data_IF_222657846883
#
_entry.id   IF_222657846883
#
_cell.length_a   1.000
_cell.length_b   1.000
_cell.length_c   1.000
_cell.angle_alpha   90.00
_cell.angle_beta   90.00
_cell.angle_gamma   90.00
#
_symmetry.space_group_name_H-M   'P 1'
#
loop_
_entity.id
_entity.type
_entity.pdbx_description
1 polymer ?
#
# COMPACT_ATOMS: atom_id res chain seq x y z
N UNK A 1 4.06 39.64 -4.80
CA UNK A 1 4.15 38.27 -5.49
C UNK A 1 2.78 37.96 -6.83
N UNK A 2 2.82 37.90 -8.04
CA UNK A 2 2.87 37.43 -9.00
C UNK A 2 2.24 35.65 -9.01
N UNK A 3 0.62 35.83 -8.83
CA UNK A 3 0.12 34.41 -9.13
C UNK A 3 1.07 33.94 -10.38
N UNK A 4 1.66 32.97 -10.34
CA UNK A 4 2.13 31.78 -11.41
C UNK A 4 1.49 30.59 -11.09
N UNK A 5 0.71 30.46 -12.39
CA UNK A 5 0.01 29.24 -12.69
C UNK A 5 0.80 28.05 -13.66
N UNK A 6 0.91 26.51 -13.27
CA UNK A 6 1.68 26.30 -14.10
C UNK A 6 1.35 26.43 -15.34
N UNK A 7 2.09 26.23 -16.35
CA UNK A 7 1.89 26.09 -17.53
C UNK A 7 1.84 24.72 -18.38
N UNK A 8 2.59 24.15 -17.62
CA UNK A 8 2.67 22.58 -18.30
C UNK A 8 2.25 21.47 -17.17
N UNK A 9 1.64 20.46 -17.69
CA UNK A 9 0.88 19.42 -16.51
C UNK A 9 1.68 18.97 -16.31
N UNK A 10 3.12 18.48 -16.52
CA UNK A 10 4.18 18.18 -16.19
C UNK A 10 4.64 18.96 -14.83
N UNK A 11 4.69 20.29 -14.81
CA UNK A 11 4.88 21.46 -13.69
C UNK A 11 5.15 21.13 -12.36
N UNK A 12 3.18 20.30 -12.57
CA UNK A 12 2.87 19.70 -10.94
C UNK A 12 3.52 18.86 -10.88
N UNK A 13 3.98 17.68 -11.40
CA UNK A 13 4.48 16.67 -10.86
C UNK A 13 5.79 17.13 -10.26
N UNK A 14 6.37 18.08 -11.02
CA UNK A 14 7.83 18.38 -10.19
C UNK A 14 7.72 19.51 -9.58
N UNK A 15 6.99 20.20 -9.39
CA UNK A 15 6.57 21.12 -7.90
C UNK A 15 6.28 19.78 -7.04
N UNK A 16 6.00 18.70 -6.65
CA UNK A 16 5.85 17.87 -5.48
C UNK A 16 6.97 17.15 -5.38
N UNK A 17 8.12 16.88 -6.24
CA UNK A 17 9.61 16.95 -6.07
C UNK A 17 10.27 17.69 -4.60
N UNK A 18 10.02 18.75 -4.41
CA UNK A 18 10.06 19.38 -3.26
C UNK A 18 9.66 19.00 -1.73
N UNK A 19 8.35 18.93 -2.05
CA UNK A 19 6.59 18.64 -1.45
C UNK A 19 7.12 17.28 -0.78
N UNK A 20 7.75 16.46 -1.30
CA UNK A 20 8.18 13.99 -1.52
C UNK A 20 9.19 14.39 -0.70
N UNK A 21 9.83 15.61 -0.76
CA UNK A 21 11.34 15.21 0.21
C UNK A 21 12.37 14.06 -0.82
N UNK A 22 12.08 14.30 -2.30
CA UNK A 22 12.50 13.47 -3.75
C UNK A 22 13.97 13.54 -3.45
N UNK A 23 14.83 12.68 -3.13
CA UNK A 23 16.21 12.35 -3.11
C UNK A 23 16.89 13.45 -4.35
N UNK A 24 16.45 13.10 -5.39
CA UNK A 24 17.03 13.77 -6.67
C UNK A 24 16.21 14.47 -7.26
N UNK A 25 15.84 15.48 -8.18
CA UNK A 25 15.11 16.28 -8.77
C UNK A 25 15.04 15.25 -10.24
N UNK A 26 13.65 14.67 -10.41
CA UNK A 26 13.37 13.88 -11.54
C UNK A 26 13.85 15.03 -13.01
N UNK A 27 14.05 14.12 -14.02
CA UNK A 27 14.46 14.54 -15.39
C UNK A 27 12.76 15.04 -15.60
N UNK A 28 12.70 16.52 -15.86
CA UNK A 28 12.13 17.20 -16.74
C UNK A 28 12.17 17.55 -18.48
N UNK A 29 11.16 16.48 -18.92
CA UNK A 29 10.89 16.35 -20.05
C UNK A 29 9.71 17.27 -20.24
N UNK A 30 9.03 18.40 -21.13
CA UNK A 30 7.58 19.72 -21.19
C UNK A 30 7.00 18.42 -21.96
N UNK A 31 7.20 17.36 -22.62
CA UNK A 31 5.97 16.40 -23.85
C UNK A 31 6.21 15.13 -23.35
N UNK A 32 7.06 14.53 -22.34
CA UNK A 32 6.57 13.55 -21.76
C UNK A 32 5.43 13.38 -20.90
N UNK A 33 4.80 11.94 -21.25
CA UNK A 33 3.36 11.57 -20.60
C UNK A 33 3.23 12.35 -19.15
N UNK A 34 2.19 12.20 -18.60
CA UNK A 34 2.40 12.99 -17.23
C UNK A 34 2.50 11.86 -16.13
N UNK A 35 2.03 10.37 -16.21
CA UNK A 35 2.05 9.55 -16.30
C UNK A 35 3.58 8.93 -15.87
N UNK A 36 4.58 9.00 -16.73
CA UNK A 36 5.90 8.65 -16.87
C UNK A 36 6.81 9.82 -16.19
N UNK A 37 6.49 11.10 -16.52
CA UNK A 37 6.55 12.22 -14.84
C UNK A 37 6.52 11.97 -13.57
N UNK A 38 5.52 11.45 -13.32
CA UNK A 38 4.95 10.63 -12.03
C UNK A 38 5.76 9.61 -11.72
N UNK A 39 5.88 8.52 -12.64
CA UNK A 39 6.80 7.39 -12.05
C UNK A 39 7.96 7.59 -12.13
N UNK A 40 8.79 8.66 -12.70
CA UNK A 40 9.68 9.23 -12.49
C UNK A 40 10.21 9.86 -10.96
N UNK A 41 9.33 10.32 -10.40
CA UNK A 41 9.38 11.23 -9.10
C UNK A 41 8.90 10.36 -8.10
N UNK A 42 7.68 8.94 -8.37
CA UNK A 42 7.95 8.18 -7.15
C UNK A 42 9.30 7.19 -6.90
N UNK A 43 9.83 6.93 -8.39
CA UNK A 43 11.20 6.00 -8.30
C UNK A 43 12.03 6.94 -7.34
N UNK A 44 12.13 8.42 -7.36
CA UNK A 44 13.18 9.25 -6.45
C UNK A 44 12.46 9.47 -5.01
N UNK A 45 11.86 9.30 -4.95
CA UNK A 45 11.04 9.47 -3.47
C UNK A 45 11.32 8.69 -2.47
N UNK A 46 11.14 9.34 -1.26
CA UNK A 46 12.05 8.54 0.13
C UNK A 46 10.80 7.19 0.16
N UNK A 47 11.72 5.92 0.57
CA UNK A 47 10.84 5.15 0.57
C UNK A 47 9.53 4.64 1.44
N UNK A 48 9.65 5.77 2.77
CA UNK A 48 8.45 5.73 3.55
C UNK A 48 7.23 6.37 2.72
N UNK A 49 7.32 7.37 1.72
CA UNK A 49 6.40 7.98 1.12
C UNK A 49 5.61 7.16 0.12
N UNK A 50 6.78 6.20 -0.55
CA UNK A 50 6.17 5.39 -1.51
C UNK A 50 5.48 3.53 -0.45
N UNK A 51 5.84 3.54 0.08
CA UNK A 51 4.94 2.66 1.45
C UNK A 51 3.92 3.58 1.80
N UNK A 52 3.88 4.71 1.73
CA UNK A 52 2.20 5.29 1.82
C UNK A 52 1.68 5.46 0.82
N UNK A 53 1.87 5.50 -0.60
CA UNK A 53 1.45 5.22 -1.50
C UNK A 53 0.89 3.96 -1.69
N UNK A 54 1.29 2.56 -1.25
CA UNK A 54 1.39 1.54 -1.45
C UNK A 54 -0.19 1.21 -0.16
N UNK A 55 -0.23 1.90 1.05
CA UNK A 55 -0.83 1.50 2.46
C UNK A 55 -2.20 2.50 2.03
N UNK A 56 -1.97 3.85 1.84
CA UNK A 56 -3.19 4.71 1.43
C UNK A 56 -3.96 4.70 0.46
N UNK A 57 -3.64 4.28 -0.63
CA UNK A 57 -5.20 4.10 -1.93
C UNK A 57 -5.82 2.58 -1.78
N UNK A 58 -6.67 3.32 -1.87
CA UNK A 58 -7.33 1.78 -1.61
C UNK A 58 -7.84 0.82 -3.01
N UNK A 59 -7.96 1.97 -4.13
CA UNK A 59 -7.50 0.96 -5.32
C UNK A 59 -6.50 0.39 -6.02
N UNK A 60 -6.64 -0.70 -6.91
CA UNK A 60 -5.01 -0.68 -7.76
C UNK A 60 -4.75 0.18 -8.21
N UNK A 61 -3.56 0.24 -8.86
CA UNK A 61 -3.08 1.51 -9.77
C UNK A 61 -3.93 1.05 -11.03
N UNK A 62 -4.17 2.04 -11.94
CA UNK A 62 -4.10 1.83 -13.13
C UNK A 62 -3.20 2.41 -13.89
N UNK A 63 -2.21 2.77 -13.61
CA UNK A 63 -0.95 3.27 -14.56
C UNK A 63 -0.39 2.10 -15.12
N UNK A 64 1.15 2.09 -14.69
CA UNK A 64 2.02 1.51 -15.28
C UNK A 64 2.57 0.27 -14.04
N UNK A 65 1.79 0.72 -13.21
CA UNK A 65 2.95 -0.23 -11.56
C UNK A 65 0.98 -0.51 -11.48
N UNK A 66 0.54 -1.34 -10.61
CA UNK A 66 -0.59 -2.02 -10.15
C UNK A 66 -0.59 -1.33 -8.36
N UNK A 67 0.59 -1.73 -7.58
CA UNK A 67 0.41 -1.24 -6.17
C UNK A 67 0.52 0.02 -5.65
N UNK A 68 0.71 1.08 -6.88
CA UNK A 68 1.09 2.55 -6.82
C UNK A 68 -0.37 3.05 -7.27
N UNK A 69 -1.08 4.82 -6.74
CA UNK A 69 -1.53 5.18 -7.96
C UNK A 69 -1.30 5.65 -9.20
N UNK A 70 -1.64 5.77 -10.56
CA UNK A 70 -1.24 6.54 -11.53
C UNK A 70 -1.33 8.10 -10.55
N UNK A 71 -0.92 9.48 -11.59
CA UNK A 71 -0.97 10.25 -11.38
C UNK A 71 -2.35 10.89 -11.43
N UNK A 72 -3.40 10.12 -12.60
CA UNK A 72 -4.68 10.52 -12.59
C UNK A 72 -5.22 10.15 -11.05
N UNK A 73 -5.33 8.88 -10.74
CA UNK A 73 -5.86 8.33 -8.82
C UNK A 73 -5.52 9.74 -7.87
N UNK A 74 -3.98 9.76 -7.66
CA UNK A 74 -3.72 10.66 -6.83
C UNK A 74 -4.02 11.98 -7.13
N UNK A 75 -4.52 12.48 -7.92
CA UNK A 75 -4.79 13.58 -8.30
C UNK A 75 -6.67 14.00 -7.86
N UNK A 76 -7.27 12.78 -8.36
CA UNK A 76 -8.80 12.44 -7.99
C UNK A 76 -9.37 11.73 -6.82
N UNK A 77 -8.64 11.13 -6.77
CA UNK A 77 -8.52 10.35 -5.51
C UNK A 77 -9.03 11.25 -4.09
N UNK A 78 -9.62 11.01 -2.88
CA UNK A 78 -9.84 11.90 -1.64
C UNK A 78 -9.14 10.63 -0.81
N UNK A 79 -7.78 10.46 -0.04
CA UNK A 79 -7.54 9.73 1.31
C UNK A 79 -8.11 9.71 2.24
N UNK A 80 -8.39 8.82 2.93
CA UNK A 80 -8.83 8.71 4.20
C UNK A 80 -7.69 9.29 5.04
N UNK A 81 -7.69 9.77 6.03
CA UNK A 81 -6.59 10.32 6.96
C UNK A 81 -5.71 9.12 7.18
N UNK A 82 -5.06 9.38 6.55
CA UNK A 82 -3.68 8.38 6.93
C UNK A 82 -1.92 8.96 7.66
N UNK A 83 -2.22 7.89 8.60
CA UNK A 83 -0.85 8.60 9.41
C UNK A 83 0.04 8.05 8.76
N UNK A 84 0.97 8.48 7.76
CA UNK A 84 1.94 8.52 7.28
C UNK A 84 3.07 8.59 7.91
N UNK A 85 2.87 9.47 8.95
CA UNK A 85 4.71 8.52 9.86
C UNK A 85 4.88 7.63 10.36
N UNK A 86 4.09 6.29 10.30
CA UNK A 86 4.11 4.78 11.03
C UNK A 86 4.65 4.05 9.92
N UNK A 87 5.04 4.21 9.01
CA UNK A 87 5.61 3.50 8.27
C UNK A 87 7.12 3.46 7.82
N UNK A 88 7.89 2.73 8.73
CA UNK A 88 9.25 2.49 9.01
C UNK A 88 9.95 2.14 7.69
N UNK A 89 9.40 0.66 7.22
CA UNK A 89 9.47 -0.20 6.09
C UNK A 89 8.82 0.16 4.98
N UNK A 90 9.94 0.48 3.59
CA UNK A 90 9.82 1.44 2.98
C UNK A 90 9.71 0.19 1.72
N UNK A 91 9.57 0.47 0.53
CA UNK A 91 9.30 0.06 -0.86
C UNK A 91 10.72 0.10 -1.78
N UNK A 92 11.91 -0.52 -2.00
CA UNK A 92 12.74 -0.57 -2.73
C UNK A 92 12.89 -1.07 -4.09
N UNK A 93 14.10 -1.11 -4.95
CA UNK A 93 14.33 -1.37 -6.03
C UNK A 93 15.15 -2.56 -6.16
N UNK A 94 14.89 -3.62 -6.94
CA UNK A 94 16.30 -4.53 -7.39
C UNK A 94 15.80 -4.88 -8.92
N UNK A 95 17.21 -5.51 -9.47
CA UNK A 95 17.48 -5.65 -10.31
C UNK A 95 16.67 -6.95 -10.27
N UNK A 96 15.94 -7.59 -10.94
CA UNK A 96 15.27 -7.92 -11.63
C UNK A 96 16.16 -9.35 -12.96
N UNK A 97 15.32 -10.88 -12.82
CA UNK A 97 16.16 -11.43 -13.40
C UNK A 97 16.84 -11.27 -14.83
N UNK A 98 15.94 -10.20 -15.30
CA UNK A 98 15.67 -9.81 -17.19
C UNK A 98 16.34 -8.73 -16.81
N UNK A 99 17.06 -7.73 -15.77
CA UNK A 99 17.60 -6.44 -15.22
C UNK A 99 16.23 -5.15 -15.87
N UNK A 100 15.31 -6.21 -15.56
CA UNK A 100 14.06 -5.51 -15.46
C UNK A 100 13.99 -4.67 -13.89
N UNK A 101 13.67 -3.26 -13.85
CA UNK A 101 13.39 -2.93 -12.29
C UNK A 101 12.54 -3.05 -11.75
N UNK A 102 12.68 -4.57 -10.72
CA UNK A 102 11.56 -5.10 -9.96
C UNK A 102 11.24 -3.93 -8.37
N UNK A 103 10.26 -3.79 -8.50
CA UNK A 103 10.01 -3.19 -7.14
C UNK A 103 9.90 -3.88 -5.96
N UNK A 104 10.67 -3.69 -4.76
CA UNK A 104 9.99 -4.84 -3.48
C UNK A 104 9.50 -4.02 -2.45
N UNK A 105 8.59 -4.90 -1.60
CA UNK A 105 8.40 -4.58 0.07
C UNK A 105 8.63 -6.08 0.89
N UNK A 106 9.90 -5.44 1.61
CA UNK A 106 9.70 -5.81 2.63
C UNK A 106 9.25 -6.06 3.98
N UNK A 107 8.34 -6.48 5.09
CA UNK A 107 7.53 -6.55 5.97
C UNK A 107 6.79 -7.54 6.08
N UNK A 108 5.85 -7.14 7.27
CA UNK A 108 4.85 -8.07 7.92
C UNK A 108 4.34 -8.94 6.85
N UNK A 109 3.74 -10.57 6.36
CA UNK A 109 3.04 -11.04 5.44
C UNK A 109 2.73 -12.03 6.29
N UNK A 110 0.96 -12.29 6.35
CA UNK A 110 0.22 -13.58 6.32
C UNK A 110 0.14 -14.11 4.50
N UNK A 111 0.69 -15.04 4.53
CA UNK A 111 0.82 -15.64 3.14
C UNK A 111 -0.56 -16.30 2.94
N UNK A 112 -1.44 -16.59 3.72
CA UNK A 112 -3.20 -16.82 3.66
C UNK A 112 -3.57 -16.77 4.98
N UNK A 113 -5.21 -15.93 4.13
CA UNK A 113 -6.00 -15.13 5.10
C UNK A 113 -6.87 -14.71 4.43
N UNK A 114 -8.36 -15.38 5.00
CA UNK A 114 -9.34 -15.66 4.25
C UNK A 114 -10.06 -14.63 4.68
N UNK A 115 -10.96 -13.67 4.11
CA UNK A 115 -10.86 -12.60 4.30
C UNK A 115 -12.36 -11.93 3.72
N UNK A 116 -13.45 -11.96 4.63
CA UNK A 116 -15.44 -11.66 4.07
C UNK A 116 -16.03 -10.72 5.05
N UNK A 117 -17.19 -10.60 4.59
CA UNK A 117 -17.77 -9.14 5.26
C UNK A 117 -17.24 -7.61 4.09
N UNK A 118 -16.26 -7.82 3.78
CA UNK A 118 -15.75 -6.68 3.21
C UNK A 118 -15.72 -6.12 1.57
N UNK A 119 -17.06 -7.03 0.95
CA UNK A 119 -17.18 -7.55 -0.45
C UNK A 119 -18.35 -6.37 -0.92
N UNK A 120 -19.20 -5.78 0.18
CA UNK A 120 -20.55 -4.87 -0.23
C UNK A 120 -19.71 -3.27 -0.25
N UNK A 121 -20.30 -2.63 -0.97
CA UNK A 121 -20.35 -1.05 -0.92
C UNK A 121 -21.05 -0.37 0.18
N UNK A 122 -20.72 0.59 1.11
CA UNK A 122 -21.42 1.05 2.37
C UNK A 122 -22.38 1.61 2.40
N UNK A 123 -23.48 1.72 3.21
CA UNK A 123 -24.07 2.79 3.46
C UNK A 123 -23.42 3.72 4.63
N UNK A 124 -23.58 4.94 4.16
CA UNK A 124 -23.14 6.02 4.34
C UNK A 124 -22.56 6.29 6.06
N UNK A 125 -20.93 6.73 5.96
CA UNK A 125 -20.73 7.79 7.41
C UNK A 125 -19.55 6.62 8.70
N UNK A 126 -19.68 5.85 8.17
CA UNK A 126 -18.74 4.39 8.95
C UNK A 126 -17.64 3.43 8.18
N UNK A 127 -16.83 2.54 8.88
CA UNK A 127 -15.43 2.28 8.13
C UNK A 127 -16.65 0.55 7.80
N UNK A 128 -16.54 0.14 7.01
CA UNK A 128 -16.86 -1.29 6.56
C UNK A 128 -16.17 -2.12 6.93
N UNK A 129 -16.92 -2.78 8.16
CA UNK A 129 -16.04 -3.74 8.90
C UNK A 129 -16.26 -4.96 8.12
N UNK A 130 -15.50 -6.16 8.78
CA UNK A 130 -15.32 -7.70 8.21
C UNK A 130 -14.49 -8.16 8.88
N UNK A 131 -13.95 -9.32 8.75
CA UNK A 131 -13.46 -10.53 9.23
C UNK A 131 -12.20 -10.96 8.54
N UNK A 132 -11.04 -10.95 8.99
CA UNK A 132 -9.79 -11.77 8.40
C UNK A 132 -9.80 -13.14 9.28
N UNK A 133 -9.52 -14.28 8.82
CA UNK A 133 -10.18 -15.65 9.11
C UNK A 133 -8.62 -16.39 8.98
N UNK A 134 -7.88 -17.16 9.70
CA UNK A 134 -6.50 -17.38 9.82
C UNK A 134 -6.53 -18.83 10.33
N UNK A 135 -5.51 -19.69 10.05
CA UNK A 135 -5.50 -20.62 10.56
C UNK A 135 -3.84 -21.29 10.62
N UNK A 136 -3.77 -21.45 12.31
CA UNK A 136 -2.67 -21.65 12.58
C UNK A 136 -2.16 -23.07 12.51
N UNK A 137 -0.64 -23.08 13.07
CA UNK A 137 0.42 -24.54 12.36
C UNK A 137 -0.25 -25.74 13.09
N UNK A 138 -1.54 -25.68 14.28
CA UNK A 138 -2.24 -26.66 14.79
C UNK A 138 -3.88 -26.88 13.98
N UNK A 139 -3.93 -26.42 13.06
CA UNK A 139 -5.09 -26.11 11.89
C UNK A 139 -5.84 -25.29 12.64
N UNK A 140 -5.74 -24.54 13.79
CA UNK A 140 -6.98 -23.85 14.24
C UNK A 140 -6.99 -22.82 14.00
N UNK A 141 -8.70 -22.29 13.57
CA UNK A 141 -8.85 -21.15 13.05
C UNK A 141 -9.06 -20.24 13.95
N UNK A 142 -8.43 -18.69 13.46
CA UNK A 142 -8.52 -17.38 14.89
C UNK A 142 -9.10 -16.53 13.82
N UNK A 143 -10.03 -15.72 14.23
CA UNK A 143 -10.54 -14.45 13.76
C UNK A 143 -10.57 -12.96 14.38
N UNK A 144 -10.27 -12.37 13.22
CA UNK A 144 -9.58 -11.24 13.69
C UNK A 144 -10.69 -9.88 12.72
N UNK A 145 -11.04 -8.76 13.59
CA UNK A 145 -11.86 -7.78 13.14
C UNK A 145 -11.13 -7.07 12.33
N UNK A 146 -11.47 -6.63 11.28
CA UNK A 146 -10.56 -5.41 10.22
C UNK A 146 -11.97 -4.55 9.27
N UNK A 147 -11.29 -3.46 9.17
CA UNK A 147 -12.18 -2.50 8.68
C UNK A 147 -11.62 -1.37 7.55
N UNK A 148 -12.73 -1.24 6.34
CA UNK A 148 -11.84 -0.47 5.49
C UNK A 148 -12.94 0.99 5.36
N UNK A 149 -12.03 2.00 5.53
CA UNK A 149 -12.50 2.95 5.36
C UNK A 149 -12.75 3.50 4.30
N UNK A 150 -13.03 3.11 3.05
CA UNK A 150 -12.99 3.40 1.57
C UNK A 150 -14.31 2.55 0.95
N UNK A 151 -14.71 2.77 -0.01
CA UNK A 151 -15.87 2.40 -0.97
C UNK A 151 -15.46 1.31 -1.77
N UNK A 152 -14.36 0.88 -2.28
CA UNK A 152 -13.56 0.26 -3.32
C UNK A 152 -13.80 -1.14 -2.38
N UNK A 153 -14.12 -2.51 -3.54
CA UNK A 153 -14.78 -3.61 -2.85
C UNK A 153 -13.75 -4.78 -2.29
N UNK A 154 -14.06 -5.28 -1.67
CA UNK A 154 -13.03 -6.74 -1.00
C UNK A 154 -13.43 -7.43 -1.01
N UNK A 155 -13.89 -8.17 -2.12
CA UNK A 155 -14.18 -9.94 -2.07
C UNK A 155 -13.98 -10.36 -1.53
N UNK A 156 -15.29 -11.43 -1.14
CA UNK A 156 -14.29 -12.57 -0.06
C UNK A 156 -13.94 -13.78 -0.99
N UNK A 157 -12.73 -13.76 -0.05
CA UNK A 157 -11.69 -14.80 -0.58
C UNK A 157 -10.22 -15.23 0.19
N UNK A 158 -9.81 -16.49 -0.19
CA UNK A 158 -8.22 -16.21 0.63
C UNK A 158 -6.80 -14.99 -0.35
N UNK A 159 -6.20 -14.62 0.47
CA UNK A 159 -5.62 -13.12 0.00
C UNK A 159 -4.22 -13.52 0.62
N UNK A 160 -3.25 -13.31 -0.05
CA UNK A 160 -1.77 -12.61 0.86
C UNK A 160 -2.15 -11.68 0.78
N UNK A 161 -1.45 -11.22 2.43
CA UNK A 161 -1.47 -10.04 2.73
C UNK A 161 0.22 -9.38 3.36
N UNK A 162 0.19 -8.34 3.15
CA UNK A 162 1.69 -7.53 3.23
C UNK A 162 1.04 -6.53 4.30
N UNK A 163 1.90 -6.13 5.32
CA UNK A 163 1.50 -5.79 6.22
C UNK A 163 2.53 -4.41 7.03
N UNK A 164 2.54 -3.14 7.70
CA UNK A 164 3.44 -2.36 7.84
C UNK A 164 3.91 -3.22 9.18
N UNK A 165 5.19 -2.44 9.74
CA UNK A 165 6.06 -3.42 11.02
C UNK A 165 4.92 -3.14 12.23
N UNK A 166 4.18 -4.37 13.03
CA UNK A 166 3.54 -3.86 14.15
C UNK A 166 4.13 -3.36 15.22
N UNK A 167 5.74 -3.28 15.55
CA UNK A 167 6.09 -2.68 16.72
C UNK A 167 7.14 -1.10 16.38
N UNK A 168 7.06 -0.47 16.79
CA UNK A 168 7.54 0.85 16.59
C UNK A 168 7.73 1.31 17.52
N UNK A 169 9.67 1.55 17.29
CA UNK A 169 10.37 2.26 19.01
C UNK A 169 9.91 1.42 19.94
N UNK A 170 9.55 0.51 20.08
CA UNK A 170 9.09 -0.74 20.54
C UNK A 170 7.33 0.00 21.72
N UNK A 171 6.69 0.30 20.21
CA UNK A 171 5.30 0.32 21.01
C UNK A 171 4.41 -0.62 19.87
N UNK A 172 3.23 -0.93 20.15
CA UNK A 172 2.66 -1.55 19.27
C UNK A 172 1.92 -0.40 18.28
N UNK A 173 1.50 -1.09 17.04
CA UNK A 173 1.21 0.15 16.10
C UNK A 173 -0.30 -0.48 15.49
N UNK A 174 -1.07 0.18 14.75
CA UNK A 174 -2.01 -0.16 14.64
C UNK A 174 -1.69 -1.21 13.21
N UNK A 175 -2.18 -2.04 12.55
CA UNK A 175 -2.13 -2.84 10.90
C UNK A 175 -2.58 -2.35 9.99
N UNK A 176 -2.08 -2.03 9.11
CA UNK A 176 -2.19 -1.60 8.02
C UNK A 176 -1.90 -2.57 6.63
N UNK A 177 -3.04 -3.35 6.07
CA UNK A 177 -2.59 -4.53 5.06
C UNK A 177 -3.25 -4.23 4.11
N UNK A 178 -2.03 -4.42 2.96
CA UNK A 178 -2.22 -4.61 1.86
C UNK A 178 -2.65 -6.05 1.64
N UNK A 179 -3.99 -6.09 0.39
CA UNK A 179 -4.78 -7.29 0.01
C UNK A 179 -4.16 -7.60 -0.96
N UNK A 180 -3.39 -8.66 -1.57
CA UNK A 180 -3.21 -8.81 -2.71
C UNK A 180 -3.12 -10.54 -3.00
N UNK A 181 -3.01 -10.51 -4.40
CA UNK A 181 -3.01 -12.26 -4.73
C UNK A 181 -1.31 -12.23 -4.74
N UNK A 182 -0.71 -13.42 -4.59
CA UNK A 182 0.74 -13.95 -5.30
C UNK A 182 0.30 -14.87 -5.90
N UNK A 183 0.83 -14.77 -7.41
CA UNK A 183 1.07 -15.82 -8.60
C UNK A 183 2.33 -15.87 -8.39
N UNK A 184 2.97 -17.15 -9.20
CA UNK A 184 3.93 -17.80 -9.42
C UNK A 184 5.06 -16.90 -9.64
N UNK A 185 6.33 -17.24 -8.95
CA UNK A 185 7.77 -16.18 -9.04
C UNK A 185 7.49 -14.98 -8.00
N UNK A 186 6.18 -14.95 -6.68
CA UNK A 186 6.76 -14.14 -5.33
C UNK A 186 5.82 -12.60 -6.36
N UNK A 187 5.02 -12.90 -7.40
CA UNK A 187 5.04 -11.60 -7.37
C UNK A 187 3.45 -11.16 -6.99
N UNK A 188 3.11 -10.03 -6.42
CA UNK A 188 2.02 -9.53 -5.27
C UNK A 188 1.63 -8.75 -6.36
N UNK A 189 0.11 -9.23 -6.65
CA UNK A 189 -0.69 -7.98 -7.29
C UNK A 189 -1.78 -7.59 -6.46
N UNK A 190 -1.80 -6.17 -6.00
CA UNK A 190 -2.28 -5.62 -5.31
C UNK A 190 -3.73 -5.35 -5.41
N UNK A 191 -4.66 -5.82 -5.01
CA UNK A 191 -6.08 -6.27 -4.57
C UNK A 191 -6.73 -4.73 -4.24
N UNK A 192 -6.78 -4.61 -2.81
CA UNK A 192 -6.90 -3.20 -1.56
C UNK A 192 -6.18 -2.96 -0.46
N UNK A 193 -6.91 -2.26 0.80
CA UNK A 193 -6.68 -2.28 1.65
C UNK A 193 -7.25 -2.24 3.09
N UNK A 194 -7.30 -3.00 4.41
CA UNK A 194 -7.72 -2.49 5.16
C UNK A 194 -6.75 -2.65 6.78
N UNK A 195 -7.56 -1.92 7.56
CA UNK A 195 -6.65 -1.69 9.02
C UNK A 195 -7.27 -3.06 9.92
N UNK A 196 -6.65 -2.99 11.06
CA UNK A 196 -6.70 -3.46 12.37
C UNK A 196 -6.45 -2.58 13.33
N UNK A 197 -7.31 -2.09 13.71
CA UNK A 197 -6.78 -1.05 14.78
C UNK A 197 -6.83 -1.09 16.28
N UNK A 198 -7.17 -2.50 16.51
CA UNK A 198 -7.45 -3.08 17.84
C UNK A 198 -6.09 -3.57 18.07
N UNK A 199 -5.06 -2.84 19.16
CA UNK A 199 -3.79 -3.28 19.65
C UNK A 199 -3.66 -4.69 19.71
N UNK A 200 -4.76 -4.96 20.85
CA UNK A 200 -4.76 -6.69 21.60
C UNK A 200 -5.47 -7.43 20.35
N UNK A 201 -6.07 -6.84 19.32
CA UNK A 201 -5.59 -7.87 18.58
C UNK A 201 -4.61 -8.11 17.38
N UNK A 202 -4.00 -7.10 17.15
CA UNK A 202 -2.63 -6.88 16.41
C UNK A 202 -1.54 -7.96 17.67
N UNK A 203 -1.80 -7.63 18.94
CA UNK A 203 -0.75 -8.44 19.76
C UNK A 203 -1.52 -9.63 19.60
N UNK A 204 -2.43 -10.52 19.77
CA UNK A 204 -2.80 -11.95 19.68
C UNK A 204 -2.56 -12.25 18.57
N UNK A 205 -2.55 -11.65 16.82
CA UNK A 205 -2.07 -11.96 15.88
C UNK A 205 -0.55 -12.23 15.63
N UNK A 206 0.27 -11.41 16.64
CA UNK A 206 1.91 -11.62 16.88
C UNK A 206 2.10 -13.02 17.56
N UNK A 207 1.50 -13.26 18.44
CA UNK A 207 1.26 -14.46 19.58
C UNK A 207 1.31 -15.75 18.78
N UNK A 208 0.22 -15.41 17.46
CA UNK A 208 0.09 -16.75 16.64
C UNK A 208 1.44 -17.20 15.93
N UNK A 209 2.89 -16.64 15.51
CA UNK A 209 3.70 -16.85 14.79
C UNK A 209 2.91 -16.86 13.25
N UNK A 210 2.28 -16.76 12.91
CA UNK A 210 1.37 -16.78 11.59
C UNK A 210 2.14 -15.53 10.71
N UNK A 211 2.29 -14.55 11.09
CA UNK A 211 3.50 -13.17 10.75
C UNK A 211 4.29 -13.37 10.26
N UNK A 212 5.02 -13.45 8.99
CA UNK A 212 6.49 -13.34 8.69
C UNK A 212 6.92 -12.52 7.91
N UNK A 213 8.33 -11.61 8.22
CA UNK A 213 9.02 -10.62 7.65
C UNK A 213 9.58 -11.68 6.50
N UNK A 214 8.48 -10.92 5.12
CA UNK A 214 9.11 -11.47 3.92
C UNK A 214 9.46 -10.21 2.80
N UNK A 215 10.51 -11.04 1.72
CA UNK A 215 10.65 -10.21 0.77
C UNK A 215 9.80 -10.33 -0.13
N UNK A 216 8.80 -9.22 -0.89
CA UNK A 216 7.41 -9.23 -1.48
C UNK A 216 7.64 -8.20 -2.95
N UNK A 217 7.67 -9.24 -4.54
CA UNK A 217 7.63 -7.96 -5.48
C UNK A 217 6.52 -7.89 -5.85
N UNK A 218 6.30 -6.67 -6.23
CA UNK A 218 5.27 -5.69 -6.29
C UNK A 218 4.93 -5.59 -7.69
N UNK A 219 3.55 -5.62 -8.07
CA UNK A 219 3.16 -5.85 -9.44
C UNK A 219 2.99 -4.09 -9.94
#
# INVERSE_FOLDING_TARGET
MQKRVSTNPVDRIVGLAYLLSATQIPGYYEKQPEEDAWTSLVNVMPVRYQACLLFSYPEPGSGNKIWRPSWTQAMNEMLPPSPCSEFLLGVYQTLGPQGTDEDGYNGSCIESGYVRGLAEGQQEGRPRQGELVLQDESGQSHTFQIFADHQYPIPEGSYTLIGNSPVIMNQFQEQHWVVGQRHRKNLFKKVSIFTMPNLQEVKKLLDLDIVKETENVLD
#
